data_IF_344775015214
#
_entry.id   IF_344775015214
#
_cell.length_a   1.000
_cell.length_b   1.000
_cell.length_c   1.000
_cell.angle_alpha   90.00
_cell.angle_beta   90.00
_cell.angle_gamma   90.00
#
_symmetry.space_group_name_H-M   'P 1'
#
loop_
_entity.id
_entity.type
_entity.pdbx_description
1 polymer ?
#
# COMPACT_ATOMS: atom_id res chain seq x y z
N UNK A 1 7.90 3.29 -2.92
CA UNK A 1 7.18 2.06 -3.16
C UNK A 1 7.90 0.75 -2.72
N UNK A 2 9.50 0.80 -2.63
CA UNK A 2 10.82 0.31 -2.03
C UNK A 2 10.51 -0.13 -0.31
N UNK A 3 9.54 1.00 0.54
CA UNK A 3 9.48 0.75 1.89
C UNK A 3 8.48 -0.51 2.22
N UNK A 4 7.34 0.15 1.32
CA UNK A 4 6.24 -0.56 1.26
C UNK A 4 6.04 -2.27 0.98
N UNK A 5 6.92 -2.74 0.03
CA UNK A 5 7.10 -4.36 -0.02
C UNK A 5 8.51 -4.60 0.81
N UNK A 6 8.98 -4.13 1.16
CA UNK A 6 10.46 -4.47 2.00
C UNK A 6 8.89 -4.99 3.60
N UNK A 7 8.44 -4.06 4.00
CA UNK A 7 7.43 -4.43 5.09
C UNK A 7 6.48 -5.37 4.71
N UNK A 8 6.18 -5.22 3.82
CA UNK A 8 5.31 -6.61 3.06
C UNK A 8 6.04 -7.93 3.11
N UNK A 9 7.16 -7.96 3.29
CA UNK A 9 8.25 -8.95 3.13
C UNK A 9 8.89 -9.46 4.73
N UNK A 10 8.80 -8.51 5.14
CA UNK A 10 9.19 -8.54 6.92
C UNK A 10 7.88 -9.06 7.72
N UNK A 11 6.32 -8.55 7.17
CA UNK A 11 5.49 -9.63 8.08
C UNK A 11 5.00 -11.14 7.34
N UNK A 12 5.51 -11.26 5.95
CA UNK A 12 5.84 -12.44 4.85
C UNK A 12 6.58 -14.07 5.99
N UNK A 13 7.99 -13.81 6.49
CA UNK A 13 8.63 -14.34 7.10
C UNK A 13 9.20 -14.16 8.72
N UNK A 14 8.48 -12.92 8.78
CA UNK A 14 9.12 -13.08 10.43
C UNK A 14 7.99 -12.62 11.57
N UNK A 15 6.94 -12.25 11.09
CA UNK A 15 5.96 -11.33 12.27
C UNK A 15 4.46 -11.94 11.96
N UNK A 16 4.52 -12.54 13.37
CA UNK A 16 2.31 -12.82 13.18
C UNK A 16 1.92 -10.92 13.05
N UNK A 17 1.43 -10.60 12.52
CA UNK A 17 0.97 -9.25 12.33
C UNK A 17 0.33 -8.78 13.72
N UNK A 18 0.83 -7.42 13.95
CA UNK A 18 0.09 -6.93 15.59
C UNK A 18 -1.95 -7.05 15.61
N UNK A 19 -2.56 -6.96 14.73
CA UNK A 19 -3.74 -6.85 14.07
C UNK A 19 -4.52 -8.05 14.65
N UNK A 20 -3.48 -9.34 13.56
CA UNK A 20 -3.69 -10.53 14.25
C UNK A 20 -3.46 -11.23 15.48
N UNK A 21 -2.35 -10.76 15.79
CA UNK A 21 -2.35 -11.27 17.47
C UNK A 21 -3.50 -10.53 18.21
N UNK A 22 -3.94 -9.52 18.08
CA UNK A 22 -5.08 -8.35 18.62
C UNK A 22 -6.52 -9.07 18.59
N UNK A 23 -6.65 -9.57 17.49
CA UNK A 23 -7.88 -10.46 17.26
C UNK A 23 -7.43 -12.31 17.90
N UNK A 24 -6.92 -12.39 17.70
CA UNK A 24 -6.40 -13.64 18.59
C UNK A 24 -6.64 -13.60 20.00
N UNK A 25 -5.98 -12.66 20.39
CA UNK A 25 -6.37 -12.30 21.71
C UNK A 25 -7.95 -11.97 22.27
N UNK A 26 -8.62 -11.21 21.00
CA UNK A 26 -9.70 -11.03 21.28
C UNK A 26 -10.87 -12.10 21.54
N UNK A 27 -10.51 -13.35 21.14
CA UNK A 27 -11.69 -14.40 21.03
C UNK A 27 -11.41 -15.08 20.06
N UNK A 28 -11.15 -13.95 18.55
CA UNK A 28 -11.38 -14.20 17.31
C UNK A 28 -10.72 -16.12 16.80
N UNK A 29 -11.38 -16.39 15.92
CA UNK A 29 -11.14 -17.77 15.40
C UNK A 29 -9.81 -17.31 14.44
N UNK A 30 -8.48 -17.76 14.85
CA UNK A 30 -7.07 -17.38 14.14
C UNK A 30 -6.53 -17.94 12.82
N UNK A 31 -8.15 -18.56 12.32
CA UNK A 31 -8.16 -19.12 10.80
C UNK A 31 -8.71 -17.74 10.40
N UNK A 32 -9.81 -16.85 11.03
CA UNK A 32 -10.61 -15.69 10.31
C UNK A 32 -9.38 -14.65 10.16
N UNK A 33 -8.91 -14.40 11.31
CA UNK A 33 -7.55 -13.41 11.73
C UNK A 33 -6.81 -13.35 10.79
N UNK A 34 -6.39 -14.79 10.09
CA UNK A 34 -4.94 -14.76 9.24
C UNK A 34 -5.76 -14.20 7.87
N UNK A 35 -7.07 -14.66 7.44
CA UNK A 35 -7.92 -14.31 5.99
C UNK A 35 -8.11 -12.93 6.11
N UNK A 36 -8.35 -11.86 7.04
CA UNK A 36 -8.41 -10.03 6.97
C UNK A 36 -7.55 -9.78 7.36
N UNK A 37 -6.15 -10.44 7.54
CA UNK A 37 -5.02 -10.04 7.43
C UNK A 37 -4.94 -9.65 6.13
N UNK A 38 -4.48 -10.81 5.40
CA UNK A 38 -4.16 -10.86 3.89
C UNK A 38 -5.20 -9.91 3.19
N UNK A 39 -6.01 -10.01 3.38
CA UNK A 39 -7.22 -8.89 2.19
C UNK A 39 -6.69 -7.83 2.56
N UNK A 40 -6.49 -7.27 4.03
CA UNK A 40 -6.20 -5.84 4.41
C UNK A 40 -4.74 -5.54 3.84
N UNK A 41 -3.86 -6.60 3.87
CA UNK A 41 -2.18 -6.41 3.43
C UNK A 41 -2.38 -6.08 1.39
N UNK A 42 -3.51 -6.76 1.04
CA UNK A 42 -3.63 -6.73 -0.32
C UNK A 42 -4.21 -4.87 -0.96
N UNK A 43 -5.34 -4.84 0.18
CA UNK A 43 -6.11 -3.42 0.20
C UNK A 43 -5.27 -2.39 0.12
N UNK A 44 -3.85 -2.72 1.01
CA UNK A 44 -3.27 -1.18 1.03
C UNK A 44 -2.34 -1.43 0.28
N UNK A 45 -2.07 -2.37 -0.71
CA UNK A 45 -0.72 -2.53 -1.55
C UNK A 45 -1.80 -1.74 -3.39
N UNK A 46 -3.24 -2.24 -3.13
CA UNK A 46 -4.10 -1.87 -4.33
C UNK A 46 -4.23 0.20 -3.89
N UNK A 47 -4.65 0.37 -2.82
CA UNK A 47 -4.35 2.03 -2.45
C UNK A 47 -3.44 2.36 -3.10
N UNK A 48 -1.98 1.85 -2.69
CA UNK A 48 -0.79 2.76 -3.02
C UNK A 48 -0.65 2.93 -4.34
N UNK A 49 -0.55 1.81 -4.92
CA UNK A 49 -1.00 1.79 -5.93
C UNK A 49 -1.98 2.89 -6.77
N UNK A 50 -2.88 2.94 -6.80
CA UNK A 50 -3.65 3.95 -6.71
C UNK A 50 -4.08 5.33 -7.06
N UNK A 51 -3.16 5.44 -5.51
CA UNK A 51 -2.30 6.44 -5.33
C UNK A 51 -1.22 7.37 -6.30
N UNK A 52 -0.31 6.15 -6.21
CA UNK A 52 0.86 6.72 -6.92
C UNK A 52 0.90 7.02 -8.37
N UNK A 53 -0.45 6.12 -9.14
CA UNK A 53 -0.95 6.39 -10.77
C UNK A 53 -2.02 7.91 -10.52
N UNK A 54 -2.83 8.13 -9.34
CA UNK A 54 -3.18 9.12 -9.40
C UNK A 54 -2.31 10.87 -9.32
N UNK A 55 -1.04 10.59 -8.42
CA UNK A 55 -0.61 12.00 -8.00
C UNK A 55 0.49 11.83 -9.36
N UNK A 56 0.84 10.52 -9.89
CA UNK A 56 1.65 10.62 -11.58
C UNK A 56 0.77 11.39 -12.31
N UNK A 57 -0.46 11.06 -12.50
CA UNK A 57 -1.32 11.63 -13.54
C UNK A 57 -1.89 13.46 -13.01
N UNK A 58 -1.85 13.39 -11.68
CA UNK A 58 -2.28 14.64 -11.18
C UNK A 58 -0.37 15.62 -11.76
N UNK A 59 0.37 14.96 -11.38
CA UNK A 59 1.40 15.40 -11.73
C UNK A 59 1.98 16.19 -13.29
N UNK A 60 1.77 14.76 -14.25
CA UNK A 60 1.70 14.96 -15.22
C UNK A 60 0.94 16.40 -16.05
N UNK A 61 -0.67 16.10 -15.51
CA UNK A 61 -1.56 17.41 -16.02
C UNK A 61 -0.77 19.02 -15.60
N UNK A 62 -0.09 18.91 -14.48
CA UNK A 62 0.32 20.17 -14.13
C UNK A 62 1.58 20.53 -14.36
N UNK A 63 2.14 20.00 -14.49
CA UNK A 63 3.69 19.92 -14.89
C UNK A 63 3.96 19.52 -16.76
N UNK A 64 3.59 18.81 -17.26
CA UNK A 64 3.42 18.94 -18.60
C UNK A 64 2.40 18.91 -19.60
N UNK A 65 2.38 20.65 -20.15
CA UNK A 65 1.22 20.79 -21.21
C UNK A 65 1.51 19.93 -22.16
N UNK A 66 0.58 19.30 -23.53
CA UNK A 66 0.53 18.81 -24.68
C UNK A 66 1.17 18.75 -25.45
N UNK A 67 2.16 19.40 -25.28
CA UNK A 67 3.75 19.39 -26.09
C UNK A 67 4.84 18.27 -25.20
N UNK A 68 4.96 17.94 -24.64
CA UNK A 68 6.16 17.12 -23.47
C UNK A 68 6.99 18.25 -22.96
N UNK A 69 6.25 20.28 -23.16
CA UNK A 69 7.39 20.81 -22.45
C UNK A 69 7.02 21.07 -20.75
N UNK A 70 8.25 20.76 -20.08
CA UNK A 70 8.46 21.67 -18.62
C UNK A 70 8.19 22.71 -18.34
N UNK A 71 6.80 23.02 -17.87
CA UNK A 71 6.58 24.02 -17.76
C UNK A 71 7.14 24.86 -16.21
N UNK A 72 7.97 24.01 -15.42
CA UNK A 72 8.63 24.61 -14.60
C UNK A 72 9.81 25.20 -15.52
N UNK A 73 9.90 26.46 -16.37
CA UNK A 73 11.05 27.22 -16.53
C UNK A 73 10.85 28.26 -15.84
N UNK A 74 11.67 29.01 -14.41
CA UNK A 74 11.71 29.99 -14.09
C UNK A 74 10.52 30.83 -12.81
#
# INVERSE_FOLDING_TARGET
>A
MIPSINSMMGVGIVSIPGMMTGQILAGANPADAVRYQIVVMLMIVAATVLSALLVLHLVRRRCFGTAMNLLLRD
#
